data_IF_795736398948
#
_entry.id   IF_795736398948
#
_cell.length_a   1.000
_cell.length_b   1.000
_cell.length_c   1.000
_cell.angle_alpha   90.00
_cell.angle_beta   90.00
_cell.angle_gamma   90.00
#
_symmetry.space_group_name_H-M   'P 1'
#
loop_
_entity.id
_entity.type
_entity.pdbx_description
1 polymer ?
#
# COMPACT_ATOMS: atom_id res chain seq x y z
N UNK A 1 23.53 -4.14 -6.51
CA UNK A 1 23.99 -4.66 -4.90
C UNK A 1 22.04 -4.71 -4.46
N UNK A 2 22.43 -5.66 -3.22
CA UNK A 2 20.70 -5.79 -3.21
C UNK A 2 20.93 -5.11 -1.70
N UNK A 3 19.36 -4.46 -1.89
CA UNK A 3 18.89 -3.60 -0.86
C UNK A 3 19.52 -3.81 0.46
N UNK A 4 19.27 -4.98 0.69
CA UNK A 4 20.08 -5.52 2.09
C UNK A 4 21.23 -5.11 2.73
N UNK A 5 22.12 -4.84 1.80
CA UNK A 5 23.62 -4.80 2.13
C UNK A 5 23.76 -3.39 2.24
N UNK A 6 23.02 -2.34 1.90
CA UNK A 6 22.75 -0.55 2.39
C UNK A 6 21.93 -0.45 3.21
N UNK A 7 20.80 -1.18 3.47
CA UNK A 7 20.36 -0.58 4.98
C UNK A 7 21.39 -1.56 6.16
N UNK A 8 21.99 -2.47 5.83
CA UNK A 8 23.05 -3.07 6.69
C UNK A 8 23.85 -1.72 6.90
N UNK A 9 24.46 -1.60 6.17
CA UNK A 9 25.98 -0.48 6.26
C UNK A 9 25.12 0.81 6.68
N UNK A 10 23.80 1.73 6.39
CA UNK A 10 23.57 2.43 7.26
C UNK A 10 23.24 2.15 8.45
N UNK A 11 21.99 1.07 8.88
CA UNK A 11 21.85 0.73 10.64
C UNK A 11 23.62 0.50 11.52
N UNK A 12 24.57 0.31 10.86
CA UNK A 12 25.67 0.29 11.61
C UNK A 12 26.49 1.56 11.99
N UNK A 13 26.54 2.39 11.05
CA UNK A 13 26.55 3.31 10.97
C UNK A 13 26.11 4.71 11.49
N UNK A 14 24.21 4.67 11.54
CA UNK A 14 23.61 5.54 11.86
C UNK A 14 23.15 5.12 13.51
N UNK A 15 23.16 3.89 13.65
CA UNK A 15 22.56 3.13 14.97
C UNK A 15 23.11 2.01 15.65
N UNK A 16 24.95 2.06 15.74
CA UNK A 16 25.23 1.40 16.22
C UNK A 16 25.09 0.53 17.52
N UNK A 17 25.35 -0.84 17.73
CA UNK A 17 24.76 -1.81 18.70
C UNK A 17 23.61 -1.73 18.82
N UNK A 18 22.65 -0.95 18.15
CA UNK A 18 20.76 -0.85 18.60
C UNK A 18 20.33 -1.81 18.80
N UNK A 19 19.42 -2.57 19.38
CA UNK A 19 18.17 -3.73 19.17
C UNK A 19 17.47 -3.46 17.91
N UNK A 20 17.15 -2.33 17.06
CA UNK A 20 16.74 -2.46 15.65
C UNK A 20 18.09 -3.21 14.79
N UNK A 21 19.63 -2.70 14.68
CA UNK A 21 20.25 -3.03 14.19
C UNK A 21 20.29 -4.39 14.22
N UNK A 22 20.32 -4.94 15.49
CA UNK A 22 20.49 -6.25 15.97
C UNK A 22 19.50 -7.54 15.57
N UNK A 23 18.38 -6.42 15.69
CA UNK A 23 17.19 -7.57 14.94
C UNK A 23 17.03 -7.73 13.75
N UNK A 24 17.67 -6.97 12.44
CA UNK A 24 17.59 -6.41 11.12
C UNK A 24 18.54 -7.54 11.04
N UNK A 25 19.74 -7.44 11.65
CA UNK A 25 21.43 -8.38 11.32
C UNK A 25 21.28 -9.85 11.79
N UNK A 26 20.07 -9.95 12.69
CA UNK A 26 19.41 -11.09 12.98
C UNK A 26 18.44 -12.26 11.78
N UNK A 27 18.06 -11.24 10.98
CA UNK A 27 17.08 -11.78 9.73
C UNK A 27 17.72 -12.04 8.44
N UNK A 28 17.52 -13.31 8.08
CA UNK A 28 18.30 -13.66 6.98
C UNK A 28 17.76 -13.08 5.81
N UNK A 29 17.62 -12.82 4.88
CA UNK A 29 17.42 -12.02 3.02
C UNK A 29 16.12 -13.10 2.71
N UNK A 30 15.73 -14.47 3.10
CA UNK A 30 14.88 -15.21 2.90
C UNK A 30 13.58 -15.10 4.18
N UNK A 31 14.31 -15.34 5.35
CA UNK A 31 13.49 -14.75 6.17
C UNK A 31 12.35 -13.80 6.49
N UNK A 32 13.34 -12.90 5.96
CA UNK A 32 12.62 -11.55 5.76
C UNK A 32 11.59 -11.13 4.72
N UNK A 33 11.65 -12.30 3.31
CA UNK A 33 10.68 -12.22 2.08
C UNK A 33 9.78 -12.55 2.35
N UNK A 34 9.99 -14.56 3.12
CA UNK A 34 8.92 -14.98 3.69
C UNK A 34 8.27 -14.22 4.50
N UNK A 35 8.55 -13.23 5.44
CA UNK A 35 7.72 -13.02 6.71
C UNK A 35 6.87 -11.31 5.39
N UNK A 36 7.57 -10.58 4.83
CA UNK A 36 6.62 -10.30 3.72
C UNK A 36 5.79 -10.59 3.05
N UNK A 37 6.21 -11.87 2.34
CA UNK A 37 4.75 -12.83 2.29
C UNK A 37 3.56 -12.52 3.05
N UNK A 38 4.08 -13.30 3.86
CA UNK A 38 2.76 -13.92 5.05
C UNK A 38 2.18 -12.33 5.02
N UNK A 39 2.59 -10.87 5.65
CA UNK A 39 2.07 -10.05 5.88
C UNK A 39 1.31 -10.15 4.52
N UNK A 40 1.84 -9.80 3.49
CA UNK A 40 0.55 -9.50 2.03
C UNK A 40 -0.59 -10.40 1.94
N UNK A 41 -0.51 -11.85 2.31
CA UNK A 41 -1.27 -13.10 1.76
C UNK A 41 -2.35 -13.17 2.71
N UNK A 42 -2.01 -12.06 3.57
CA UNK A 42 -3.04 -12.23 5.55
C UNK A 42 -4.41 -13.21 4.74
N UNK A 43 -3.91 -14.59 5.71
CA UNK A 43 -4.82 -16.12 5.45
C UNK A 43 -6.28 -15.60 6.07
N UNK A 44 -7.12 -15.53 5.40
CA UNK A 44 -8.17 -15.44 6.09
C UNK A 44 -9.35 -14.05 5.80
N UNK A 45 -8.42 -13.31 4.89
CA UNK A 45 -9.38 -12.39 4.01
C UNK A 45 -10.06 -13.05 2.87
N UNK A 46 -11.51 -12.86 2.68
CA UNK A 46 -12.39 -13.43 1.48
C UNK A 46 -12.00 -12.34 0.46
N UNK A 47 -12.29 -11.47 0.48
CA UNK A 47 -11.94 -10.52 -0.87
C UNK A 47 -10.11 -9.98 -0.83
N UNK A 48 -10.17 -10.49 -2.64
CA UNK A 48 -8.80 -9.97 -2.91
C UNK A 48 -8.78 -9.10 -4.33
N UNK A 49 -8.06 -8.28 -4.50
CA UNK A 49 -8.13 -7.34 -5.65
C UNK A 49 -6.66 -7.50 -6.53
N UNK A 50 -6.56 -7.05 -7.54
CA UNK A 50 -5.06 -7.07 -8.16
C UNK A 50 -4.96 -5.91 -7.61
N UNK A 51 -3.57 -5.95 -7.01
CA UNK A 51 -3.57 -4.58 -6.26
C UNK A 51 -1.86 -4.31 -7.12
N UNK A 52 -1.53 -2.95 -7.75
CA UNK A 52 -0.43 -2.99 -8.56
C UNK A 52 0.89 -2.91 -7.11
N UNK A 53 0.96 -3.03 -6.03
CA UNK A 53 2.18 -3.53 -5.29
C UNK A 53 3.34 -3.18 -5.01
N UNK A 54 3.23 -2.11 -5.97
CA UNK A 54 4.54 -0.78 -5.80
C UNK A 54 3.68 0.43 -5.79
N UNK A 55 3.06 1.23 -4.96
CA UNK A 55 1.80 2.24 -5.27
C UNK A 55 2.82 3.31 -4.57
N UNK A 56 3.39 3.77 -5.15
CA UNK A 56 4.27 5.43 -4.50
C UNK A 56 4.02 5.81 -5.76
N UNK A 57 4.38 7.50 -5.27
CA UNK A 57 4.15 8.33 -5.94
C UNK A 57 4.52 8.44 -7.75
N UNK A 58 6.08 8.10 -7.52
CA UNK A 58 7.13 7.82 -8.79
C UNK A 58 6.46 7.19 -9.76
N UNK A 59 5.32 6.19 -9.59
CA UNK A 59 4.92 5.14 -10.78
C UNK A 59 3.29 5.72 -11.38
N UNK A 60 2.97 7.05 -10.37
CA UNK A 60 1.78 7.91 -10.89
C UNK A 60 2.61 8.84 -11.92
N UNK A 61 1.68 9.05 -12.82
CA UNK A 61 1.97 10.31 -13.66
C UNK A 61 0.17 11.06 -13.72
N UNK A 62 -0.03 12.17 -13.97
CA UNK A 62 -0.78 12.95 -13.34
C UNK A 62 -0.41 14.41 -14.63
N UNK A 63 -1.39 14.89 -15.04
CA UNK A 63 -1.61 16.12 -15.71
C UNK A 63 -3.07 16.98 -15.36
N UNK A 64 -2.90 18.46 -16.20
CA UNK A 64 -4.11 19.02 -16.12
C UNK A 64 -4.47 19.26 -17.30
N UNK A 65 -5.78 18.73 -17.39
CA UNK A 65 -6.35 19.08 -18.93
C UNK A 65 -6.73 20.76 -18.92
N UNK A 66 -6.88 21.17 -20.15
CA UNK A 66 -7.33 22.47 -20.50
C UNK A 66 -8.24 22.96 -19.77
N UNK A 67 -9.23 22.04 -19.69
CA UNK A 67 -10.64 22.02 -19.21
C UNK A 67 -10.38 22.48 -17.05
N UNK A 68 -9.68 21.84 -16.97
CA UNK A 68 -9.64 21.94 -15.23
C UNK A 68 -9.09 20.60 -14.56
N UNK A 69 -9.67 19.30 -15.57
CA UNK A 69 -9.76 17.93 -15.08
C UNK A 69 -8.34 17.49 -15.14
N UNK A 70 -8.33 16.62 -13.54
CA UNK A 70 -6.80 15.90 -13.63
C UNK A 70 -7.06 14.69 -14.30
N UNK A 71 -6.04 14.29 -15.09
CA UNK A 71 -6.04 13.01 -15.65
C UNK A 71 -4.67 12.25 -14.98
N UNK A 72 -4.95 11.18 -14.52
CA UNK A 72 -3.80 9.93 -14.18
C UNK A 72 -3.56 8.82 -14.62
N UNK A 73 -2.37 7.91 -14.87
CA UNK A 73 -2.25 7.41 -15.41
C UNK A 73 -0.98 5.99 -14.27
N UNK A 74 -1.63 4.92 -14.17
CA UNK A 74 -0.09 4.31 -13.53
C UNK A 74 0.51 3.40 -13.98
N UNK A 75 1.45 3.11 -13.89
CA UNK A 75 2.57 1.75 -14.24
C UNK A 75 3.64 1.57 -13.68
N UNK A 76 4.23 0.46 -14.42
CA UNK A 76 5.51 -0.24 -13.62
C UNK A 76 4.44 -1.19 -12.42
N UNK A 77 3.70 -2.11 -12.82
CA UNK A 77 2.75 -3.05 -12.16
C UNK A 77 3.97 -4.80 -12.18
N UNK A 78 5.14 -4.24 -11.82
CA UNK A 78 6.54 -5.72 -11.73
C UNK A 78 6.46 -6.07 -10.59
N UNK A 79 5.48 -5.64 -8.77
CA UNK A 79 4.97 -6.25 -8.30
C UNK A 79 3.54 -6.56 -7.92
N UNK A 80 2.81 -6.68 -9.19
CA UNK A 80 1.29 -6.82 -8.99
C UNK A 80 0.95 -8.03 -8.52
N UNK A 81 -0.01 -8.24 -7.91
CA UNK A 81 -0.46 -9.50 -7.06
C UNK A 81 -2.22 -9.60 -6.46
N UNK A 82 -2.15 -10.49 -6.27
CA UNK A 82 -3.65 -10.34 -5.41
C UNK A 82 -3.45 -10.24 -3.90
N UNK A 83 -4.12 -9.13 -3.31
CA UNK A 83 -3.99 -8.87 -1.98
C UNK A 83 -5.10 -8.16 -1.66
N UNK A 84 -5.19 -8.00 -0.66
CA UNK A 84 -6.26 -7.00 -0.06
C UNK A 84 -6.67 -5.62 -0.75
N UNK A 85 -7.90 -4.95 -0.66
CA UNK A 85 -7.93 -4.00 -1.47
C UNK A 85 -7.25 -2.64 -0.57
N UNK A 86 -7.11 -2.59 0.23
CA UNK A 86 -6.14 -1.93 1.64
C UNK A 86 -5.22 -1.65 1.10
N UNK A 87 -4.14 -2.55 0.37
CA UNK A 87 -3.02 -3.17 0.11
C UNK A 87 -2.47 -1.64 -0.27
N UNK A 88 -2.72 -1.36 -1.46
CA UNK A 88 -2.17 -0.11 -2.09
C UNK A 88 -2.63 1.11 -1.54
N UNK A 89 -3.63 1.00 -1.06
CA UNK A 89 -3.89 2.96 -0.40
C UNK A 89 -3.19 2.73 1.13
N UNK A 90 -2.82 2.06 1.59
CA UNK A 90 -2.12 1.89 2.96
C UNK A 90 -0.72 2.45 2.47
N UNK A 91 -0.23 1.84 1.57
CA UNK A 91 0.90 2.05 1.05
C UNK A 91 0.82 3.03 0.43
N UNK A 92 0.61 3.93 -0.82
CA UNK A 92 0.42 4.99 -1.04
C UNK A 92 0.28 6.11 -0.13
N UNK A 93 -0.74 5.67 0.67
CA UNK A 93 -1.16 7.03 1.89
C UNK A 93 0.70 7.60 3.03
N UNK A 94 1.10 6.01 3.08
CA UNK A 94 2.23 6.04 4.10
C UNK A 94 3.34 6.79 3.65
N UNK A 95 3.69 6.35 2.22
CA UNK A 95 4.64 6.67 1.34
C UNK A 95 4.93 7.97 0.65
N UNK A 96 3.11 8.23 0.52
CA UNK A 96 3.48 9.59 -0.40
C UNK A 96 2.74 10.97 0.34
N UNK A 97 2.33 10.54 1.65
CA UNK A 97 1.74 12.05 2.48
C UNK A 97 3.10 12.36 3.48
N UNK A 98 2.67 13.36 4.17
CA UNK A 98 3.05 14.08 5.67
C UNK A 98 2.34 13.51 6.42
N UNK A 99 2.87 13.51 7.85
CA UNK A 99 1.97 13.03 8.92
C UNK A 99 1.07 14.23 8.86
N UNK A 100 1.41 15.87 8.67
CA UNK A 100 -0.12 16.42 8.87
C UNK A 100 -1.57 16.07 7.83
N UNK A 101 -1.03 15.94 6.32
CA UNK A 101 -1.75 15.50 5.99
C UNK A 101 -2.77 14.30 5.89
N UNK A 102 -1.72 13.06 6.58
CA UNK A 102 -2.64 11.94 7.66
C UNK A 102 -3.67 12.41 8.62
N UNK A 103 -2.71 13.07 9.51
CA UNK A 103 -3.70 13.66 11.05
C UNK A 103 -5.16 14.12 10.75
N UNK A 104 -5.04 15.41 9.62
CA UNK A 104 -6.11 15.91 9.17
C UNK A 104 -7.16 15.53 7.77
N UNK A 105 -6.53 14.76 7.28
CA UNK A 105 -7.60 13.54 6.02
C UNK A 105 -7.29 12.49 5.79
N UNK A 106 -6.47 11.56 7.25
CA UNK A 106 -6.82 9.77 6.35
C UNK A 106 -8.03 9.31 6.67
N UNK A 107 -8.82 9.79 7.71
CA UNK A 107 -10.88 9.14 7.73
C UNK A 107 -10.86 9.63 6.18
N UNK A 108 -10.87 10.91 5.70
CA UNK A 108 -11.95 11.48 4.69
C UNK A 108 -11.13 10.82 3.26
N UNK A 109 -9.67 10.55 3.45
CA UNK A 109 -9.67 10.00 2.29
C UNK A 109 -9.90 8.16 2.16
N UNK A 110 -9.77 7.57 3.25
CA UNK A 110 -10.01 5.97 3.20
C UNK A 110 -11.39 6.15 2.70
N UNK A 111 -12.22 7.36 3.17
CA UNK A 111 -13.96 7.26 3.44
C UNK A 111 -14.21 7.47 1.56
N UNK A 112 -13.40 8.33 1.10
CA UNK A 112 -13.18 8.38 -0.56
C UNK A 112 -12.96 7.68 -1.14
N UNK A 113 -12.02 6.70 -0.50
CA UNK A 113 -11.70 5.72 -1.85
C UNK A 113 -12.40 4.36 -1.43
N UNK A 114 -13.22 4.23 -0.45
CA UNK A 114 -14.11 3.18 -0.47
C UNK A 114 -15.80 3.04 -1.31
N UNK A 115 -16.03 4.68 -1.44
CA UNK A 115 -17.30 4.95 -1.79
C UNK A 115 -17.04 5.06 -3.45
N UNK A 116 -15.85 5.41 -3.97
CA UNK A 116 -15.34 5.14 -5.37
C UNK A 116 -15.43 3.79 -5.39
N UNK A 117 -14.75 2.88 -4.77
CA UNK A 117 -14.29 1.45 -4.99
C UNK A 117 -15.89 0.94 -5.22
N UNK A 118 -17.43 1.83 -4.22
CA UNK A 118 -18.35 0.61 -3.63
C UNK A 118 -18.82 1.15 -5.10
N UNK A 119 -18.60 2.74 -5.92
CA UNK A 119 -19.32 2.32 -7.19
C UNK A 119 -18.71 1.93 -8.28
N UNK A 120 -17.47 1.59 -7.83
CA UNK A 120 -17.35 0.60 -9.51
C UNK A 120 -17.64 -0.87 -9.30
N UNK A 121 -17.60 -1.25 -7.90
CA UNK A 121 -18.64 -2.43 -8.13
C UNK A 121 -19.50 -2.40 -8.36
N UNK A 122 -20.51 -1.46 -7.76
CA UNK A 122 -22.39 -1.28 -8.47
C UNK A 122 -21.90 -0.61 -10.03
N UNK A 123 -21.06 -0.27 -10.34
CA UNK A 123 -21.28 -0.23 -11.89
C UNK A 123 -20.78 -1.67 -12.93
N UNK A 124 -19.85 -2.51 -12.12
CA UNK A 124 -19.87 -4.02 -12.74
C UNK A 124 -21.20 -4.87 -12.74
N UNK A 125 -22.18 -4.01 -11.70
CA UNK A 125 -23.49 -5.23 -11.87
C UNK A 125 -23.04 -5.84 -10.07
N UNK A 126 -22.29 -5.91 -9.12
CA UNK A 126 -22.55 -6.67 -8.15
C UNK A 126 -22.82 -5.37 -7.05
N UNK A 127 -23.36 -5.68 -5.40
CA UNK A 127 -23.57 -5.26 -4.75
C UNK A 127 -22.48 -5.05 -4.01
N UNK A 128 -22.10 -3.88 -3.67
CA UNK A 128 -20.84 -3.35 -2.82
C UNK A 128 -21.00 -3.19 -1.22
N UNK A 129 -22.37 -2.65 -0.90
CA UNK A 129 -22.71 -3.44 0.70
C UNK A 129 -22.76 -4.56 1.04
N UNK A 130 -23.07 -5.75 0.31
CA UNK A 130 -23.18 -7.05 0.63
C UNK A 130 -21.57 -7.26 0.36
N UNK A 131 -20.77 -7.31 -0.36
CA UNK A 131 -20.08 -8.27 -1.02
C UNK A 131 -18.48 -7.38 0.08
N UNK A 132 -18.36 -5.55 0.32
CA UNK A 132 -17.32 -5.18 0.77
C UNK A 132 -17.18 -3.92 1.63
N UNK A 133 -18.98 -3.51 2.70
CA UNK A 133 -18.67 -3.15 3.53
C UNK A 133 -18.15 -1.88 3.96
N UNK A 134 -18.16 -0.58 4.51
CA UNK A 134 -17.30 0.32 4.98
C UNK A 134 -16.63 -0.54 6.54
N UNK A 135 -17.22 -1.02 7.23
CA UNK A 135 -17.07 -1.43 8.82
C UNK A 135 -15.89 -2.74 8.11
N UNK A 136 -15.73 -3.60 7.04
CA UNK A 136 -14.78 -4.67 6.94
C UNK A 136 -13.70 -3.92 6.62
N UNK A 137 -13.84 -3.03 5.45
CA UNK A 137 -13.02 -2.05 4.81
C UNK A 137 -11.89 -1.59 6.05
N UNK A 138 -12.35 -0.97 7.09
CA UNK A 138 -12.29 -0.36 7.97
C UNK A 138 -11.62 -1.22 9.37
N UNK A 139 -11.60 -2.50 9.34
CA UNK A 139 -10.91 -3.77 10.25
C UNK A 139 -9.98 -4.30 9.29
N UNK A 140 -9.90 -4.02 7.81
CA UNK A 140 -8.53 -4.79 7.50
C UNK A 140 -7.28 -3.67 7.64
#
# INVERSE_FOLDING_TARGET
ASTNHVVRDALNNEYPDSPQAKKFNSISPKQLYDKCVELVERKGNPIKTVCHGDSWTTNFMSRTLPDGKQEGIIFDFQLARCASPVHDLGYFITTCTDKETRDNHLESSLKHYHDVLSKTVAALGSNANELYPFDVFMKE
#
